data_IF_249954280482
#
_entry.id   IF_249954280482
#
_cell.length_a   1.000
_cell.length_b   1.000
_cell.length_c   1.000
_cell.angle_alpha   90.00
_cell.angle_beta   90.00
_cell.angle_gamma   90.00
#
_symmetry.space_group_name_H-M   'P 1'
#
loop_
_entity.id
_entity.type
_entity.pdbx_description
1 polymer ?
#
# COMPACT_ATOMS: atom_id res chain seq x y z
N UNK A 1 31.94 -7.05 -40.42
CA UNK A 1 32.76 -6.06 -39.07
C UNK A 1 31.03 -5.63 -39.19
N UNK A 2 30.19 -5.64 -38.17
CA UNK A 2 28.28 -5.51 -37.95
C UNK A 2 28.44 -3.97 -37.45
N UNK A 3 27.62 -3.39 -38.05
CA UNK A 3 27.28 -1.89 -37.60
C UNK A 3 25.98 -2.14 -37.77
N UNK A 4 25.16 -2.24 -36.20
CA UNK A 4 23.72 -1.95 -36.15
C UNK A 4 23.47 -0.22 -35.65
N UNK A 5 22.33 0.28 -36.37
CA UNK A 5 21.96 1.68 -35.51
C UNK A 5 19.98 1.58 -36.29
N UNK A 6 19.51 1.13 -35.45
CA UNK A 6 18.86 1.64 -34.03
C UNK A 6 17.82 2.58 -34.71
N UNK A 7 16.30 2.35 -35.00
CA UNK A 7 14.86 3.40 -34.77
C UNK A 7 14.33 4.13 -34.18
N UNK A 8 13.90 5.40 -34.17
CA UNK A 8 13.38 5.56 -33.17
C UNK A 8 11.68 5.40 -32.86
N UNK A 9 11.71 4.77 -31.91
CA UNK A 9 10.19 4.54 -31.28
C UNK A 9 9.15 5.45 -31.10
N UNK A 10 8.25 6.05 -31.10
CA UNK A 10 6.90 6.70 -31.15
C UNK A 10 6.77 6.76 -29.91
N UNK A 11 6.60 7.79 -29.04
CA UNK A 11 6.40 8.26 -27.99
C UNK A 11 4.41 8.71 -28.23
N UNK A 12 3.39 8.25 -27.10
CA UNK A 12 2.84 8.21 -26.63
C UNK A 12 2.24 7.83 -25.51
N UNK A 13 1.71 9.40 -25.12
CA UNK A 13 0.47 9.20 -23.89
C UNK A 13 0.90 8.69 -22.21
N UNK A 14 0.25 10.07 -21.66
CA UNK A 14 0.76 9.62 -20.16
C UNK A 14 -0.96 8.88 -19.67
N UNK A 15 -0.77 8.21 -18.95
CA UNK A 15 -1.74 8.22 -17.63
C UNK A 15 -2.77 7.63 -17.95
N UNK A 16 -3.75 6.57 -17.98
CA UNK A 16 -4.86 5.99 -17.45
C UNK A 16 -4.55 4.91 -16.25
N UNK A 17 -5.65 5.73 -15.37
CA UNK A 17 -5.48 4.86 -13.74
C UNK A 17 -7.04 3.97 -14.30
N UNK A 18 -6.82 2.85 -14.00
CA UNK A 18 -7.92 2.41 -13.94
C UNK A 18 -8.52 2.72 -12.40
N UNK A 19 -9.42 3.55 -12.42
CA UNK A 19 -10.53 3.69 -11.05
C UNK A 19 -11.13 1.99 -11.10
N UNK A 20 -10.68 1.56 -10.18
CA UNK A 20 -11.39 0.23 -9.54
C UNK A 20 -12.96 0.40 -8.34
N UNK A 21 -13.66 0.01 -8.86
CA UNK A 21 -14.96 0.37 -8.29
C UNK A 21 -14.85 0.15 -6.53
N UNK A 22 -14.48 1.00 -5.97
CA UNK A 22 -14.15 1.27 -4.14
C UNK A 22 -16.01 0.81 -3.25
N UNK A 23 -16.89 1.35 -4.30
CA UNK A 23 -17.97 1.80 -3.42
C UNK A 23 -19.33 0.67 -3.23
N UNK A 24 -18.79 -0.73 -3.59
CA UNK A 24 -19.77 -2.16 -3.08
C UNK A 24 -19.09 -2.82 -2.16
N UNK A 25 -17.82 -2.93 -1.62
CA UNK A 25 -17.13 -3.81 -0.55
C UNK A 25 -17.93 -4.00 0.48
N UNK A 26 -18.47 -3.32 1.75
CA UNK A 26 -18.94 -3.62 2.85
C UNK A 26 -20.40 -3.99 2.81
N UNK A 27 -21.20 -4.17 1.91
CA UNK A 27 -22.29 -4.70 1.70
C UNK A 27 -22.29 -6.10 1.15
N UNK A 28 -20.82 -6.72 0.18
CA UNK A 28 -21.12 -8.36 -0.05
C UNK A 28 -20.42 -8.48 1.07
N UNK A 29 -19.49 -7.92 2.04
CA UNK A 29 -19.05 -8.65 3.14
C UNK A 29 -19.95 -9.07 3.96
N UNK A 30 -20.71 -8.07 4.47
CA UNK A 30 -21.88 -8.23 5.18
C UNK A 30 -22.83 -9.27 4.90
N UNK A 31 -22.92 -9.36 3.83
CA UNK A 31 -24.28 -10.21 2.97
C UNK A 31 -23.35 -11.75 3.03
N UNK A 32 -21.78 -12.33 2.28
CA UNK A 32 -21.53 -13.27 2.32
C UNK A 32 -21.34 -13.46 4.15
N UNK A 33 -20.66 -13.11 4.77
CA UNK A 33 -20.81 -13.32 6.75
C UNK A 33 -22.04 -13.68 7.14
N UNK A 34 -23.42 -12.70 6.22
CA UNK A 34 -24.68 -13.55 7.01
C UNK A 34 -25.02 -14.94 6.26
N UNK A 35 -24.44 -14.84 5.36
CA UNK A 35 -25.31 -16.43 4.26
C UNK A 35 -24.19 -17.12 5.27
N UNK A 36 -22.81 -17.22 5.48
CA UNK A 36 -21.96 -18.29 6.22
C UNK A 36 -22.42 -18.52 7.56
N UNK A 37 -23.13 -17.67 8.28
CA UNK A 37 -23.23 -17.84 9.84
C UNK A 37 -25.06 -18.63 9.62
N UNK A 38 -25.60 -18.84 8.39
CA UNK A 38 -26.83 -19.31 8.07
C UNK A 38 -26.02 -20.77 7.82
N UNK A 39 -25.28 -21.09 7.13
CA UNK A 39 -24.66 -22.29 6.62
C UNK A 39 -23.81 -23.10 7.88
N UNK A 40 -23.43 -22.15 8.68
CA UNK A 40 -23.12 -23.29 10.12
C UNK A 40 -23.89 -23.37 11.32
N UNK A 41 -25.15 -23.12 10.90
CA UNK A 41 -26.49 -22.94 11.85
C UNK A 41 -26.30 -22.06 13.16
N UNK A 42 -24.77 -21.23 12.99
CA UNK A 42 -25.09 -19.90 14.14
C UNK A 42 -25.76 -19.06 14.58
N UNK A 43 -27.40 -19.01 13.86
CA UNK A 43 -28.47 -18.57 13.86
C UNK A 43 -29.16 -18.99 15.32
N UNK A 44 -28.93 -18.37 16.31
CA UNK A 44 -30.03 -18.24 17.48
C UNK A 44 -31.06 -17.73 17.56
N UNK A 45 -31.89 -18.73 16.61
CA UNK A 45 -32.71 -17.92 16.15
C UNK A 45 -33.40 -18.69 14.57
N UNK A 46 -34.52 -19.51 15.09
CA UNK A 46 -35.38 -19.89 13.73
C UNK A 46 -34.47 -20.83 12.95
N UNK A 47 -35.04 -21.87 13.36
CA UNK A 47 -35.32 -23.52 12.05
C UNK A 47 -36.51 -22.60 11.22
N UNK A 48 -36.56 -21.53 10.19
CA UNK A 48 -37.14 -21.21 9.86
C UNK A 48 -36.45 -21.63 8.45
N UNK A 49 -36.24 -22.96 7.89
CA UNK A 49 -35.89 -23.25 6.69
C UNK A 49 -36.52 -24.77 6.99
N UNK A 50 -36.74 -25.68 7.94
CA UNK A 50 -37.51 -26.96 7.58
C UNK A 50 -39.04 -26.66 7.18
N UNK A 51 -39.19 -27.47 6.37
CA UNK A 51 -40.60 -27.42 5.83
C UNK A 51 -41.53 -27.70 6.63
N UNK A 52 -42.38 -26.70 7.25
CA UNK A 52 -43.60 -26.94 8.15
C UNK A 52 -44.18 -28.07 8.13
N UNK A 53 -43.95 -29.65 8.45
CA UNK A 53 -44.88 -30.55 8.45
C UNK A 53 -44.27 -32.07 8.52
N UNK A 54 -42.47 -31.81 9.33
CA UNK A 54 -42.57 -33.09 9.48
C UNK A 54 -42.21 -33.37 10.85
N UNK A 55 -42.60 -33.76 12.10
CA UNK A 55 -43.27 -34.36 13.24
C UNK A 55 -41.64 -34.98 13.45
N UNK A 56 -41.01 -34.19 14.14
CA UNK A 56 -39.11 -34.69 14.64
C UNK A 56 -39.16 -36.18 15.36
N UNK A 57 -40.49 -36.63 15.58
CA UNK A 57 -40.69 -38.18 15.61
C UNK A 57 -40.90 -39.06 14.42
N UNK A 58 -41.01 -38.35 13.28
CA UNK A 58 -41.75 -39.02 12.12
C UNK A 58 -40.14 -40.02 11.80
N UNK A 59 -41.12 -41.35 11.70
CA UNK A 59 -39.79 -42.78 11.52
C UNK A 59 -40.34 -42.75 9.82
N UNK A 60 -40.25 -42.09 8.89
CA UNK A 60 -40.54 -42.08 7.44
C UNK A 60 -39.52 -40.61 6.78
N UNK A 61 -39.28 -39.94 8.02
CA UNK A 61 -38.32 -38.42 7.87
C UNK A 61 -36.84 -39.02 7.14
N UNK A 62 -36.37 -39.23 6.09
CA UNK A 62 -34.90 -39.41 5.28
C UNK A 62 -34.19 -38.41 5.86
N UNK A 63 -34.17 -37.52 6.69
CA UNK A 63 -33.46 -36.69 7.64
C UNK A 63 -33.87 -36.59 9.22
N UNK A 64 -34.74 -37.23 9.48
CA UNK A 64 -35.07 -37.71 11.05
C UNK A 64 -34.11 -38.04 11.87
N UNK A 65 -34.03 -37.38 12.74
CA UNK A 65 -33.29 -38.83 13.88
C UNK A 65 -33.70 -40.18 14.28
N UNK A 66 -34.52 -40.15 14.05
CA UNK A 66 -36.01 -41.40 14.26
C UNK A 66 -36.41 -42.63 13.42
N UNK A 67 -35.56 -42.23 11.82
CA UNK A 67 -35.25 -42.98 10.36
C UNK A 67 -35.38 -44.13 10.87
N UNK A 68 -36.76 -45.15 10.30
CA UNK A 68 -36.86 -46.78 10.44
C UNK A 68 -36.86 -46.86 8.65
N UNK A 69 -36.11 -47.99 8.41
CA UNK A 69 -35.92 -47.89 6.86
C UNK A 69 -36.49 -48.95 6.50
N UNK A 70 -37.35 -49.67 7.55
CA UNK A 70 -38.69 -50.63 7.13
C UNK A 70 -39.93 -49.78 7.15
N UNK A 71 -40.36 -49.02 7.82
CA UNK A 71 -41.72 -48.20 7.90
C UNK A 71 -41.50 -47.46 6.56
N UNK A 72 -40.47 -46.49 6.14
CA UNK A 72 -40.38 -45.89 4.98
C UNK A 72 -40.04 -46.89 3.69
N UNK A 73 -40.29 -47.78 3.85
CA UNK A 73 -39.71 -48.82 2.67
C UNK A 73 -41.09 -49.59 2.41
N UNK A 74 -41.90 -49.51 3.89
CA UNK A 74 -43.37 -50.19 3.61
C UNK A 74 -44.09 -49.30 3.18
N UNK A 75 -44.18 -47.90 3.39
CA UNK A 75 -44.80 -46.70 3.16
C UNK A 75 -44.68 -46.80 1.77
N UNK A 76 -43.39 -46.74 0.99
CA UNK A 76 -43.03 -46.33 0.08
C UNK A 76 -43.36 -47.29 -1.05
N UNK A 77 -43.71 -48.91 -0.92
CA UNK A 77 -44.34 -49.78 -1.61
C UNK A 77 -45.51 -49.56 -1.68
N UNK A 78 -46.45 -49.30 -0.96
CA UNK A 78 -47.46 -49.08 -1.01
C UNK A 78 -48.55 -47.53 -1.67
N UNK A 79 -47.83 -46.88 -2.03
CA UNK A 79 -47.57 -45.65 -2.17
C UNK A 79 -47.22 -44.80 -3.53
N UNK A 80 -45.87 -45.62 -3.34
CA UNK A 80 -45.21 -45.29 -4.83
C UNK A 80 -45.53 -46.28 -5.67
N UNK A 81 -45.83 -45.91 -6.95
CA UNK A 81 -46.02 -46.61 -8.65
C UNK A 81 -44.26 -47.26 -9.34
N UNK A 82 -44.04 -48.30 -9.84
CA UNK A 82 -42.90 -48.16 -10.30
C UNK A 82 -42.21 -47.44 -10.88
N UNK A 83 -42.69 -47.08 -12.07
CA UNK A 83 -42.57 -45.41 -12.76
C UNK A 83 -41.60 -44.58 -12.03
N UNK A 84 -42.21 -44.22 -11.08
CA UNK A 84 -41.47 -43.00 -10.23
C UNK A 84 -40.86 -43.68 -9.34
N UNK A 85 -40.38 -44.91 -8.67
CA UNK A 85 -39.37 -45.06 -8.33
C UNK A 85 -37.86 -45.58 -8.98
N UNK A 86 -38.40 -45.69 -10.70
CA UNK A 86 -37.30 -45.73 -11.24
C UNK A 86 -36.93 -44.43 -11.59
N UNK A 87 -37.74 -43.38 -11.85
CA UNK A 87 -37.22 -41.54 -12.01
C UNK A 87 -36.58 -41.51 -11.12
N UNK A 88 -36.69 -41.78 -9.56
CA UNK A 88 -36.28 -40.84 -8.64
C UNK A 88 -34.75 -41.84 -8.03
N UNK A 89 -34.40 -43.26 -8.39
CA UNK A 89 -33.38 -43.78 -8.66
C UNK A 89 -32.32 -43.47 -9.93
N UNK A 90 -33.51 -42.54 -11.03
CA UNK A 90 -32.41 -41.90 -11.39
C UNK A 90 -31.91 -40.57 -11.70
N UNK A 91 -32.49 -40.26 -10.79
CA UNK A 91 -32.18 -38.82 -10.18
C UNK A 91 -31.62 -38.61 -8.98
N UNK A 92 -31.74 -40.00 -8.45
CA UNK A 92 -30.32 -40.31 -7.63
C UNK A 92 -29.33 -40.53 -7.84
N UNK A 93 -29.34 -40.82 -8.76
CA UNK A 93 -27.69 -41.36 -9.43
C UNK A 93 -26.95 -39.92 -10.30
N UNK A 94 -27.93 -39.57 -10.91
CA UNK A 94 -27.70 -37.78 -11.31
C UNK A 94 -27.06 -37.47 -10.05
N UNK A 95 -27.86 -36.89 -8.93
CA UNK A 95 -27.57 -36.22 -7.83
C UNK A 95 -26.22 -36.55 -7.40
N UNK A 96 -25.79 -37.85 -7.13
CA UNK A 96 -24.63 -38.32 -6.68
C UNK A 96 -22.99 -38.42 -7.54
N UNK A 97 -23.49 -37.83 -8.80
CA UNK A 97 -22.70 -37.68 -9.62
C UNK A 97 -22.38 -36.14 -9.92
N UNK A 98 -23.29 -35.48 -9.78
CA UNK A 98 -23.33 -33.91 -9.00
C UNK A 98 -22.55 -33.54 -8.42
N UNK A 99 -22.90 -34.15 -7.00
CA UNK A 99 -22.04 -33.87 -5.61
C UNK A 99 -20.46 -34.58 -5.74
N UNK A 100 -20.78 -35.78 -6.42
CA UNK A 100 -18.71 -35.50 -6.93
C UNK A 100 -18.25 -35.03 -7.49
N UNK A 101 -18.78 -34.18 -8.40
CA UNK A 101 -18.30 -33.47 -9.28
C UNK A 101 -18.11 -32.09 -8.54
N UNK A 102 -19.15 -31.57 -7.50
CA UNK A 102 -19.24 -30.31 -7.06
C UNK A 102 -17.78 -30.66 -6.04
N UNK A 103 -18.25 -31.71 -5.05
CA UNK A 103 -16.28 -32.07 -3.65
C UNK A 103 -15.09 -32.03 -5.06
N UNK A 104 -15.52 -32.71 -6.43
CA UNK A 104 -13.63 -32.25 -7.32
C UNK A 104 -13.45 -30.86 -7.68
N UNK A 105 -14.47 -30.09 -8.05
CA UNK A 105 -14.42 -28.59 -7.73
C UNK A 105 -14.43 -28.20 -6.71
N UNK A 106 -14.41 -28.22 -5.54
CA UNK A 106 -14.35 -27.18 -4.77
C UNK A 106 -12.83 -27.78 -3.59
N UNK A 107 -12.53 -28.99 -4.38
CA UNK A 107 -10.97 -29.32 -3.71
C UNK A 107 -10.17 -28.50 -4.76
N UNK A 108 -10.42 -28.49 -6.05
CA UNK A 108 -9.79 -28.25 -7.21
C UNK A 108 -9.38 -26.32 -6.88
N UNK A 109 -10.85 -25.93 -6.30
CA UNK A 109 -10.30 -24.21 -6.29
C UNK A 109 -10.05 -23.89 -4.61
N UNK A 110 -10.07 -24.77 -3.63
CA UNK A 110 -9.38 -24.64 -2.48
C UNK A 110 -7.72 -25.02 -2.39
N UNK A 111 -7.45 -25.75 -3.64
CA UNK A 111 -6.02 -25.82 -3.48
C UNK A 111 -5.34 -24.70 -4.27
N UNK A 112 -6.23 -24.76 -5.35
CA UNK A 112 -5.27 -23.29 -6.02
C UNK A 112 -5.67 -21.98 -5.35
N UNK A 113 -6.81 -21.61 -4.36
CA UNK A 113 -6.40 -20.62 -3.53
C UNK A 113 -5.16 -20.82 -2.63
N UNK A 114 -4.75 -22.09 -1.90
CA UNK A 114 -3.85 -22.34 -1.34
C UNK A 114 -2.59 -21.98 -1.69
N UNK A 115 -2.32 -22.55 -2.88
CA UNK A 115 -1.58 -22.44 -3.55
C UNK A 115 -0.86 -21.10 -4.26
N UNK A 116 -1.91 -20.47 -4.58
CA UNK A 116 -1.63 -19.04 -4.59
C UNK A 116 -1.28 -18.09 -3.95
N UNK A 117 -2.09 -18.06 -2.53
CA UNK A 117 -1.84 -17.95 -1.19
C UNK A 117 -0.05 -17.83 -1.03
N UNK A 118 0.20 -19.22 -0.65
CA UNK A 118 1.31 -19.29 -0.54
C UNK A 118 2.91 -19.26 -1.45
N UNK A 119 2.48 -18.85 -2.28
CA UNK A 119 3.25 -18.30 -3.76
C UNK A 119 3.66 -16.65 -3.39
N UNK A 120 1.48 -15.89 -2.97
CA UNK A 120 1.92 -14.84 -2.70
C UNK A 120 3.35 -14.40 -1.57
N UNK A 121 2.57 -15.28 -0.41
CA UNK A 121 3.89 -15.10 0.83
C UNK A 121 5.40 -15.15 0.13
N UNK A 122 5.52 -16.54 -0.53
CA UNK A 122 6.93 -16.13 -0.62
C UNK A 122 7.39 -15.13 -1.82
N UNK A 123 6.63 -14.34 -2.85
CA UNK A 123 7.04 -13.32 -3.28
C UNK A 123 6.87 -12.15 -2.70
N UNK A 124 5.90 -11.77 -1.74
CA UNK A 124 5.99 -10.55 -0.40
C UNK A 124 7.36 -11.21 0.13
N UNK A 125 7.89 -12.26 0.72
CA UNK A 125 8.89 -12.24 1.66
C UNK A 125 10.03 -11.95 0.51
N UNK A 126 10.16 -12.52 -0.61
CA UNK A 126 11.57 -12.08 -1.66
C UNK A 126 11.54 -10.61 -1.65
N UNK A 127 10.44 -9.58 -2.49
CA UNK A 127 10.30 -8.51 -2.36
C UNK A 127 11.01 -7.82 -0.69
N UNK A 128 10.18 -7.87 0.01
CA UNK A 128 10.79 -7.15 1.78
C UNK A 128 12.37 -7.70 1.76
N UNK A 129 12.75 -8.96 1.31
CA UNK A 129 14.16 -8.70 1.33
C UNK A 129 15.09 -8.08 0.64
N UNK A 130 14.44 -7.76 -0.53
CA UNK A 130 15.12 -6.63 -1.58
C UNK A 130 14.77 -4.82 -0.62
N UNK A 131 13.91 -4.78 0.05
CA UNK A 131 13.61 -3.62 -0.10
C UNK A 131 14.24 -3.54 1.23
N UNK A 132 15.04 -4.19 1.83
CA UNK A 132 15.50 -4.26 3.38
C UNK A 132 17.26 -3.91 2.74
N UNK A 133 17.90 -5.15 1.72
CA UNK A 133 19.04 -4.62 1.09
C UNK A 133 19.04 -3.58 0.31
N UNK A 134 17.92 -2.89 0.25
CA UNK A 134 17.94 -1.44 -0.60
C UNK A 134 18.23 -0.34 0.65
N UNK A 135 17.43 -0.48 1.50
CA UNK A 135 17.06 0.32 2.24
C UNK A 135 18.81 0.32 3.30
N UNK A 136 19.76 -0.75 3.68
CA UNK A 136 20.81 -0.50 4.13
C UNK A 136 21.60 0.08 2.99
N UNK A 137 21.75 -0.42 1.71
CA UNK A 137 22.43 0.58 0.84
C UNK A 137 22.12 1.89 0.53
N UNK A 138 20.98 2.08 1.18
CA UNK A 138 20.78 3.75 1.22
C UNK A 138 20.84 4.45 2.19
N UNK A 139 21.27 3.93 3.70
CA UNK A 139 21.62 4.03 4.84
C UNK A 139 23.31 4.31 5.20
N UNK A 140 23.89 3.14 4.41
CA UNK A 140 25.18 3.61 4.05
C UNK A 140 25.44 4.41 3.28
N UNK A 141 25.40 4.86 2.32
CA UNK A 141 25.12 5.67 1.03
C UNK A 141 25.25 7.07 1.99
N UNK A 142 23.87 7.37 2.53
CA UNK A 142 23.71 8.54 3.23
C UNK A 142 25.19 8.90 4.50
N UNK A 143 25.31 8.04 4.75
CA UNK A 143 26.32 8.18 6.23
C UNK A 143 28.00 8.37 5.39
N UNK A 144 27.95 8.10 4.00
CA UNK A 144 29.20 8.01 3.33
C UNK A 144 28.73 10.32 3.08
N UNK A 145 27.85 10.15 2.62
CA UNK A 145 27.64 11.98 2.30
C UNK A 145 27.93 12.50 3.14
N UNK A 146 26.81 12.18 4.70
CA UNK A 146 26.91 12.83 5.45
C UNK A 146 29.22 13.05 6.15
N UNK A 147 29.43 12.30 6.40
CA UNK A 147 30.72 12.24 6.46
C UNK A 147 31.74 13.26 4.99
N UNK A 148 31.34 12.47 3.72
CA UNK A 148 32.11 13.36 2.80
C UNK A 148 31.74 15.06 3.25
N UNK A 149 30.35 15.32 3.83
CA UNK A 149 30.01 16.66 3.89
C UNK A 149 30.61 17.51 4.84
N UNK A 150 30.77 16.40 6.05
CA UNK A 150 31.66 17.29 7.24
C UNK A 150 32.74 17.79 6.91
N UNK A 151 33.82 16.39 6.18
CA UNK A 151 34.84 16.63 5.84
C UNK A 151 35.21 18.18 4.71
N UNK A 152 33.95 18.15 3.66
CA UNK A 152 34.14 19.48 2.83
C UNK A 152 33.73 20.89 4.15
N UNK A 153 33.26 20.82 4.94
CA UNK A 153 32.84 21.53 5.85
C UNK A 153 33.98 22.14 6.27
N UNK A 154 34.80 20.92 7.19
CA UNK A 154 35.98 21.33 8.25
C UNK A 154 37.12 21.68 6.85
N UNK A 155 37.48 21.22 5.71
CA UNK A 155 38.13 21.66 4.82
C UNK A 155 37.75 23.50 4.59
N UNK A 156 36.57 23.69 3.88
CA UNK A 156 36.37 25.23 4.16
C UNK A 156 36.21 26.38 5.09
N UNK A 157 35.80 25.66 6.36
CA UNK A 157 36.20 26.50 8.19
C UNK A 157 37.49 27.23 7.89
N UNK A 158 38.70 26.65 7.94
CA UNK A 158 39.37 27.61 8.05
C UNK A 158 39.46 28.48 6.72
N UNK A 159 39.79 27.82 5.95
CA UNK A 159 39.18 29.36 4.93
C UNK A 159 38.66 30.66 5.22
N UNK A 160 37.58 29.90 5.50
CA UNK A 160 36.27 30.71 5.88
C UNK A 160 36.85 31.96 7.17
N UNK A 161 36.91 31.78 7.64
CA UNK A 161 37.86 32.09 9.25
C UNK A 161 38.80 33.11 8.67
N UNK A 162 39.48 32.57 7.57
CA UNK A 162 40.87 33.32 7.33
C UNK A 162 40.08 34.61 6.52
N UNK A 163 38.90 34.61 5.93
CA UNK A 163 38.81 35.64 5.00
C UNK A 163 37.44 36.12 6.00
N UNK A 164 37.23 35.94 6.61
CA UNK A 164 36.37 36.72 7.77
C UNK A 164 37.12 37.86 8.72
N UNK A 165 37.78 36.90 8.82
CA UNK A 165 39.64 37.86 9.25
C UNK A 165 39.68 38.84 8.52
N UNK A 166 40.27 38.92 7.28
CA UNK A 166 40.63 39.52 6.78
C UNK A 166 39.74 41.00 6.31
N UNK A 167 38.34 39.85 5.80
CA UNK A 167 37.28 41.52 5.69
C UNK A 167 37.19 42.47 6.87
N UNK A 168 37.45 41.74 8.12
CA UNK A 168 37.21 42.54 8.93
C UNK A 168 38.61 43.85 9.91
N UNK A 169 39.78 42.90 8.80
CA UNK A 169 41.17 43.93 9.17
C UNK A 169 40.73 44.69 8.25
N UNK A 170 40.19 44.56 6.61
CA UNK A 170 39.79 45.71 5.45
C UNK A 170 39.10 46.62 6.11
N UNK A 171 37.80 45.98 6.81
CA UNK A 171 37.24 46.90 7.10
C UNK A 171 37.61 48.38 8.01
N UNK A 172 38.18 47.56 8.92
CA UNK A 172 38.84 48.23 10.07
C UNK A 172 40.02 49.36 9.35
N UNK A 173 40.80 48.99 8.32
CA UNK A 173 41.65 49.92 7.62
C UNK A 173 41.11 51.47 6.76
N UNK A 174 39.86 50.42 6.53
CA UNK A 174 38.81 51.80 5.68
C UNK A 174 38.45 52.65 6.35
N UNK A 175 37.99 52.36 7.58
CA UNK A 175 37.78 53.06 8.78
C UNK A 175 39.20 53.91 9.26
N UNK A 176 39.82 53.83 9.35
CA UNK A 176 41.31 54.27 10.07
C UNK A 176 41.68 55.92 8.63
N UNK A 177 41.63 54.58 7.39
CA UNK A 177 42.06 55.39 6.12
C UNK A 177 41.29 56.87 6.10
N UNK A 178 39.19 56.61 6.42
CA UNK A 178 38.74 57.97 6.24
C UNK A 178 38.97 58.75 7.80
N UNK A 179 39.42 58.03 8.71
CA UNK A 179 39.84 59.33 9.55
C UNK A 179 40.77 59.75 9.67
N UNK A 180 41.84 59.13 8.63
CA UNK A 180 43.13 60.49 8.51
C UNK A 180 43.18 61.01 7.21
N UNK A 181 41.83 60.91 6.61
CA UNK A 181 41.71 61.38 5.50
C UNK A 181 40.99 62.73 5.90
N UNK A 182 39.85 62.79 6.60
CA UNK A 182 38.86 63.66 7.11
C UNK A 182 39.83 65.30 7.67
N UNK A 183 40.69 65.07 8.55
CA UNK A 183 40.98 65.96 8.60
C UNK A 183 41.44 67.31 7.19
N UNK A 184 42.31 66.55 6.18
CA UNK A 184 43.08 67.18 5.28
C UNK A 184 41.86 67.38 4.14
N UNK A 185 40.51 66.90 4.36
CA UNK A 185 39.44 67.26 3.45
C UNK A 185 38.66 68.41 4.18
N UNK A 186 38.66 68.74 6.07
CA UNK A 186 37.92 69.44 6.38
C UNK A 186 38.25 70.93 6.49
N UNK A 187 39.91 70.73 6.59
CA UNK A 187 40.96 71.85 6.36
C UNK A 187 40.39 72.56 5.20
N UNK A 188 40.34 71.92 3.89
CA UNK A 188 40.14 72.48 2.42
C UNK A 188 38.99 73.14 2.60
N UNK A 189 38.21 72.08 3.01
CA UNK A 189 36.46 72.77 2.91
C UNK A 189 36.54 74.17 3.77
N UNK A 190 37.36 73.96 4.93
CA UNK A 190 37.36 75.66 5.57
C UNK A 190 38.06 76.96 4.89
N UNK A 191 39.33 76.30 3.58
CA UNK A 191 39.63 77.45 3.09
C UNK A 191 38.66 77.82 2.21
N UNK A 192 37.87 76.79 1.18
CA UNK A 192 36.85 77.18 0.34
C UNK A 192 35.73 78.07 0.47
N UNK A 193 35.91 78.06 2.46
CA UNK A 193 34.18 78.61 2.91
C UNK A 193 32.99 77.73 2.93
N UNK A 194 33.17 76.29 2.49
CA UNK A 194 32.20 75.54 2.29
C UNK A 194 31.93 74.25 3.21
N UNK A 195 31.25 75.74 4.43
CA UNK A 195 30.83 74.84 5.73
C UNK A 195 29.85 74.16 5.67
N UNK A 196 28.64 73.96 5.16
CA UNK A 196 27.77 73.24 4.91
C UNK A 196 28.41 71.69 4.55
N UNK A 197 29.05 71.56 3.84
CA UNK A 197 30.10 69.84 3.11
C UNK A 197 30.57 69.80 4.27
N UNK A 198 31.76 70.66 5.05
CA UNK A 198 32.08 70.12 6.14
C UNK A 198 31.77 69.40 7.19
N UNK A 199 30.48 69.74 7.66
CA UNK A 199 29.07 69.22 8.70
C UNK A 199 29.29 68.11 8.48
N UNK A 200 28.93 67.70 6.89
CA UNK A 200 28.52 66.34 6.51
C UNK A 200 29.11 65.12 6.44
N UNK A 201 30.65 65.83 6.08
CA UNK A 201 31.86 65.02 6.28
C UNK A 201 32.40 64.48 7.59
N UNK A 202 31.90 65.12 8.46
CA UNK A 202 32.34 65.26 10.19
C UNK A 202 31.15 64.05 10.53
N UNK A 203 29.70 64.85 10.18
CA UNK A 203 28.84 63.18 10.56
C UNK A 203 28.98 62.46 9.76
N UNK A 204 29.80 61.61 8.80
CA UNK A 204 29.82 60.08 8.47
C UNK A 204 31.07 59.84 8.93
N UNK A 205 31.53 60.06 9.62
CA UNK A 205 32.86 59.86 10.77
C UNK A 205 32.17 58.43 11.45
#
# INVERSE_FOLDING_TARGET
>A
MAAAAAGPGTGSGPGDSPEGPEAEAPERRRKAHGMLKIYYGLSEGETAGRPAGSDPLDPTDLNGAHFDPEVYLDKLRRECPLAQLMDSETDMVRQIRALDSDMQTLVYENYNKFISATDTIRKMKNDFRKMEDEMDRLATNMAVITDFSARISATLQDRHERITKLAGVHALLRKLQFLFELPSRLTKCVELGAYGQAVRYQGRA
#
